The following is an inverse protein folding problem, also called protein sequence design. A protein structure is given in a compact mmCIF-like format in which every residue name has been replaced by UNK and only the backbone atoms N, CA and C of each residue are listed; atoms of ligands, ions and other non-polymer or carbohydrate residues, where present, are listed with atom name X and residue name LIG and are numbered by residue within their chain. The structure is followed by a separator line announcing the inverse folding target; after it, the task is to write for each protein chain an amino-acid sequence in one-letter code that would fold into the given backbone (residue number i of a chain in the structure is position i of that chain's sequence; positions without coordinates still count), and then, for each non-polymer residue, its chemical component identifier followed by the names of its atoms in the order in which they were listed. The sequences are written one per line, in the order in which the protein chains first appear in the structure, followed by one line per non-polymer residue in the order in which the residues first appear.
data_IF_597051765687
#
_entry.id   IF_597051765687
#
_cell.length_a   1.000
_cell.length_b   1.000
_cell.length_c   1.000
_cell.angle_alpha   90.00
_cell.angle_beta   90.00
_cell.angle_gamma   90.00
#
_symmetry.space_group_name_H-M   'P 1'
#
loop_
_entity.id
_entity.type
_entity.pdbx_description
1 polymer ?
#
# COMPACT_ATOMS: atom_id res chain seq x y z
N UNK A 1 -21.98 -28.63 8.82
CA UNK A 1 -21.27 -28.32 8.31
C UNK A 1 -20.44 -29.61 7.66
N UNK A 2 -21.19 -30.42 6.58
CA UNK A 2 -20.21 -31.32 6.08
C UNK A 2 -19.56 -30.68 4.93
N UNK A 3 -20.73 -29.64 4.11
CA UNK A 3 -20.63 -28.68 2.83
C UNK A 3 -18.93 -27.81 3.41
N UNK A 4 -18.96 -27.75 4.22
CA UNK A 4 -17.90 -26.55 4.32
C UNK A 4 -16.52 -27.03 4.75
N UNK A 5 -16.37 -28.38 5.21
CA UNK A 5 -15.46 -29.23 4.74
C UNK A 5 -14.93 -29.94 3.89
N UNK A 6 -15.82 -29.91 3.02
CA UNK A 6 -15.53 -30.17 1.52
C UNK A 6 -15.27 -29.01 0.84
N UNK A 7 -15.96 -27.87 1.17
CA UNK A 7 -15.17 -25.81 0.38
C UNK A 7 -14.04 -26.10 0.40
N UNK A 8 -13.37 -26.58 1.84
CA UNK A 8 -12.12 -26.69 2.50
C UNK A 8 -11.21 -27.51 1.95
N UNK A 9 -11.40 -28.62 1.37
CA UNK A 9 -10.63 -29.46 0.89
C UNK A 9 -11.07 -28.98 -0.62
N UNK A 10 -11.68 -28.46 -1.41
CA UNK A 10 -11.69 -27.85 -2.78
C UNK A 10 -10.37 -27.27 -2.71
N UNK A 11 -10.36 -26.00 -1.96
CA UNK A 11 -9.64 -25.09 -1.60
C UNK A 11 -8.47 -25.13 -1.80
N UNK A 12 -7.91 -26.35 -0.57
CA UNK A 12 -6.56 -26.75 -0.86
C UNK A 12 -6.19 -27.36 -2.22
N UNK A 13 -6.70 -27.93 -2.99
CA UNK A 13 -6.27 -28.86 -4.49
C UNK A 13 -6.07 -27.20 -5.22
N UNK A 14 -6.77 -25.93 -5.33
CA UNK A 14 -6.49 -25.07 -5.97
C UNK A 14 -5.39 -24.30 -5.68
N UNK A 15 -4.47 -24.94 -6.85
CA UNK A 15 -3.21 -24.22 -6.08
C UNK A 15 -3.11 -22.30 -6.97
N UNK A 16 -3.70 -22.20 -7.40
CA UNK A 16 -4.04 -20.37 -7.75
C UNK A 16 -4.67 -20.10 -6.76
N UNK A 17 -5.42 -20.26 -5.70
CA UNK A 17 -6.48 -20.01 -4.70
C UNK A 17 -4.89 -19.85 -3.88
N UNK A 18 -4.13 -20.81 -3.49
CA UNK A 18 -2.88 -21.24 -2.32
C UNK A 18 -1.72 -19.71 -2.88
N UNK A 19 -1.38 -19.46 -4.00
CA UNK A 19 -0.53 -18.38 -4.30
C UNK A 19 -1.31 -17.26 -4.23
N UNK A 20 -2.72 -17.26 -4.92
CA UNK A 20 -2.92 -15.85 -3.95
C UNK A 20 -2.80 -15.38 -2.69
N UNK A 21 -3.59 -16.25 -1.92
CA UNK A 21 -3.46 -15.90 -0.36
C UNK A 21 -2.47 -15.81 0.21
N UNK A 22 -0.85 -16.52 0.01
CA UNK A 22 0.40 -15.53 0.10
C UNK A 22 0.88 -14.68 -0.49
N UNK A 23 0.18 -14.45 -1.57
CA UNK A 23 0.93 -12.88 -2.31
C UNK A 23 1.12 -11.98 -1.46
N UNK A 24 -0.06 -11.18 -0.50
CA UNK A 24 -0.07 -10.10 0.36
C UNK A 24 0.72 -10.58 1.55
N UNK A 25 1.20 -11.83 2.17
CA UNK A 25 1.91 -12.28 3.41
C UNK A 25 3.21 -12.16 2.60
N UNK A 26 3.36 -12.60 1.09
CA UNK A 26 5.24 -12.38 1.15
C UNK A 26 5.52 -10.98 0.48
N UNK A 27 4.31 -10.17 0.32
CA UNK A 27 4.53 -8.72 0.40
C UNK A 27 4.90 -7.94 1.18
N UNK A 28 3.90 -7.97 2.35
CA UNK A 28 3.88 -7.90 3.85
C UNK A 28 5.85 -8.15 4.38
N UNK A 29 5.86 -9.55 4.06
CA UNK A 29 7.43 -9.72 4.48
C UNK A 29 8.44 -8.77 3.64
N UNK A 30 8.21 -8.68 2.56
CA UNK A 30 9.07 -7.80 1.66
C UNK A 30 9.34 -6.63 1.94
N UNK A 31 8.09 -5.83 2.36
CA UNK A 31 7.31 -4.19 2.76
C UNK A 31 9.02 -4.30 4.50
N UNK A 32 8.24 -5.30 5.16
CA UNK A 32 8.98 -5.25 6.39
C UNK A 32 10.66 -5.12 6.79
N UNK A 33 10.88 -6.17 5.60
CA UNK A 33 12.59 -5.89 5.19
C UNK A 33 13.08 -4.89 4.91
N UNK A 34 12.49 -4.17 3.87
CA UNK A 34 13.03 -3.11 3.01
C UNK A 34 12.73 -1.80 4.63
N UNK A 35 12.06 -2.15 5.42
CA UNK A 35 12.06 -0.96 6.36
C UNK A 35 13.15 -1.45 7.33
N UNK A 36 13.68 -2.50 7.30
CA UNK A 36 15.12 -2.62 8.01
C UNK A 36 15.62 -2.37 7.09
N UNK A 37 16.33 -2.39 6.40
CA UNK A 37 17.60 -1.74 5.87
C UNK A 37 17.75 0.28 5.99
N UNK A 38 18.79 0.37 6.47
CA UNK A 38 18.94 1.94 6.78
C UNK A 38 19.01 2.30 5.60
N UNK A 39 18.28 3.16 4.85
CA UNK A 39 18.36 3.61 3.59
C UNK A 39 18.72 5.05 3.69
N UNK A 40 18.67 5.41 4.98
CA UNK A 40 19.32 7.01 5.21
C UNK A 40 20.88 7.05 4.56
N UNK A 41 21.62 6.05 4.41
CA UNK A 41 22.54 6.60 3.67
C UNK A 41 22.34 6.73 2.06
N UNK A 42 21.11 6.43 1.48
CA UNK A 42 21.02 6.91 -0.29
C UNK A 42 20.11 8.15 0.35
N UNK A 43 19.91 9.05 1.77
CA UNK A 43 19.43 10.65 1.59
C UNK A 43 20.68 11.60 1.79
N UNK A 44 22.19 10.50 2.41
CA UNK A 44 22.85 11.68 2.85
C UNK A 44 23.53 12.19 1.88
N UNK A 45 23.27 13.71 1.86
CA UNK A 45 24.28 14.70 0.99
C UNK A 45 25.70 14.02 0.72
N UNK A 46 25.92 13.93 -0.57
CA UNK A 46 27.24 13.53 -1.09
C UNK A 46 28.12 14.48 -1.42
N UNK A 47 29.10 15.01 -0.90
CA UNK A 47 30.07 16.07 -1.52
C UNK A 47 31.20 15.81 -1.84
N UNK A 48 31.15 15.42 -3.42
CA UNK A 48 32.81 15.35 -3.93
C UNK A 48 34.04 16.69 -3.96
N UNK A 49 34.90 16.56 -3.28
CA UNK A 49 36.33 17.85 -3.45
C UNK A 49 37.33 16.72 -4.24
N UNK A 50 38.13 17.94 -4.41
CA UNK A 50 39.36 17.44 -4.89
C UNK A 50 40.43 17.57 -3.90
N UNK A 51 41.34 16.42 -4.17
CA UNK A 51 42.15 16.80 -2.88
C UNK A 51 43.38 18.05 -3.24
N UNK A 52 43.77 18.47 -1.83
CA UNK A 52 44.12 19.96 -1.40
C UNK A 52 43.46 20.70 -2.42
N UNK A 53 42.52 21.28 -2.71
CA UNK A 53 42.00 21.77 -3.07
C UNK A 53 41.08 23.36 -2.34
N UNK A 54 40.53 22.77 -1.46
CA UNK A 54 40.08 23.38 -0.39
C UNK A 54 40.73 23.33 1.07
N UNK A 55 40.15 24.37 1.55
CA UNK A 55 41.06 24.42 3.19
C UNK A 55 40.22 23.71 4.00
N UNK A 56 41.29 23.03 5.00
CA UNK A 56 40.37 22.37 6.09
C UNK A 56 39.60 22.94 6.87
N UNK A 57 39.10 24.00 6.70
CA UNK A 57 38.20 24.94 7.24
C UNK A 57 36.62 24.80 6.75
N UNK A 58 37.08 24.37 5.52
CA UNK A 58 35.87 24.48 4.51
C UNK A 58 35.34 22.82 4.65
N UNK A 59 35.99 21.92 4.02
CA UNK A 59 35.76 20.49 4.14
C UNK A 59 35.46 20.03 5.83
N UNK A 60 35.93 20.54 6.85
CA UNK A 60 35.04 20.52 8.25
C UNK A 60 33.64 21.17 8.22
N UNK A 61 33.13 22.04 7.44
CA UNK A 61 31.77 22.64 7.41
C UNK A 61 31.52 21.77 6.80
N UNK A 62 31.81 21.61 5.72
CA UNK A 62 30.55 20.33 4.70
C UNK A 62 30.36 18.92 5.16
N UNK A 63 31.24 18.64 5.97
CA UNK A 63 30.75 17.51 6.86
C UNK A 63 29.90 17.59 7.85
N UNK A 64 29.55 19.18 8.22
CA UNK A 64 28.44 19.14 8.84
C UNK A 64 26.82 18.89 8.07
N UNK A 65 26.92 18.88 6.93
CA UNK A 65 25.80 18.69 6.08
C UNK A 65 25.50 17.49 5.44
N UNK A 66 27.10 17.19 5.19
CA UNK A 66 26.85 15.72 4.08
C UNK A 66 28.01 14.71 4.87
N UNK A 67 28.10 13.74 3.92
CA UNK A 67 29.56 13.00 3.59
C UNK A 67 30.60 13.21 2.73
N UNK A 68 31.50 14.11 2.84
CA UNK A 68 32.86 14.17 1.80
C UNK A 68 33.79 13.08 1.59
N UNK A 69 33.61 13.21 0.46
CA UNK A 69 34.69 12.48 -0.58
C UNK A 69 35.18 12.80 -1.27
N UNK A 70 36.80 12.86 -1.00
CA UNK A 70 37.75 13.00 -1.29
C UNK A 70 38.63 12.53 -2.93
N UNK A 71 38.53 12.57 -3.59
CA UNK A 71 39.11 12.80 -5.04
C UNK A 71 40.17 12.71 -5.43
N UNK A 72 41.26 12.32 -6.49
CA UNK A 72 42.78 12.96 -6.40
C UNK A 72 42.28 13.76 -7.88
N UNK A 73 41.55 13.63 -8.26
CA UNK A 73 41.92 14.21 -9.47
C UNK A 73 40.06 15.06 -9.93
N UNK A 74 40.19 15.89 -10.80
CA UNK A 74 39.02 17.00 -11.04
C UNK A 74 37.89 16.01 -12.48
N UNK A 75 39.23 14.91 -13.06
CA UNK A 75 38.26 14.39 -13.93
C UNK A 75 37.30 12.90 -13.17
N UNK A 76 37.83 12.50 -12.14
CA UNK A 76 37.65 11.15 -10.91
C UNK A 76 36.15 11.90 -10.88
N UNK A 77 36.26 13.62 -9.85
CA UNK A 77 35.48 14.24 -9.28
C UNK A 77 33.98 14.06 -10.68
N UNK A 78 34.33 14.37 -11.82
CA UNK A 78 33.58 14.50 -12.79
C UNK A 78 32.87 13.53 -13.35
N UNK A 79 33.31 12.28 -12.79
CA UNK A 79 32.82 10.64 -13.79
C UNK A 79 31.99 10.77 -12.36
N UNK A 80 32.25 10.71 -11.18
CA UNK A 80 31.20 10.53 -10.51
C UNK A 80 30.23 11.36 -10.65
N UNK A 81 30.18 12.81 -10.36
CA UNK A 81 29.13 13.59 -10.39
C UNK A 81 28.06 13.22 -11.35
N UNK A 82 28.55 12.61 -12.66
CA UNK A 82 27.50 11.87 -13.97
C UNK A 82 27.41 10.59 -13.84
N UNK A 83 27.62 10.04 -12.67
CA UNK A 83 26.99 8.72 -12.33
C UNK A 83 25.96 8.87 -11.47
N UNK A 84 24.64 8.20 -12.72
CA UNK A 84 23.02 8.49 -11.57
C UNK A 84 23.14 7.41 -10.52
N UNK A 85 24.04 6.75 -10.16
CA UNK A 85 23.50 6.05 -9.25
C UNK A 85 24.20 6.82 -7.64
N UNK A 86 25.26 8.01 -7.79
CA UNK A 86 25.77 8.64 -6.56
C UNK A 86 25.34 10.20 -5.91
N UNK A 87 24.69 10.55 -6.86
CA UNK A 87 23.87 12.04 -6.34
C UNK A 87 24.85 13.08 -5.92
N UNK A 88 26.05 12.80 -6.28
CA UNK A 88 27.63 13.81 -5.49
C UNK A 88 27.56 15.07 -6.19
N UNK A 89 27.37 15.84 -5.08
CA UNK A 89 27.25 17.28 -5.58
C UNK A 89 28.63 17.59 -5.62
N UNK A 90 29.17 18.31 -6.45
CA UNK A 90 30.63 18.31 -6.81
C UNK A 90 30.85 19.66 -6.27
N UNK A 91 31.92 20.38 -4.94
CA UNK A 91 32.24 21.41 -4.91
C UNK A 91 33.70 21.51 -5.10
N UNK A 92 34.01 23.06 -5.91
CA UNK A 92 35.04 23.53 -6.20
C UNK A 92 35.11 24.76 -5.13
N UNK A 93 36.83 25.21 -5.18
CA UNK A 93 37.25 26.71 -4.74
C UNK A 93 36.57 27.77 -6.09
N UNK A 94 35.95 28.96 -5.78
CA UNK A 94 36.01 30.04 -5.77
C UNK A 94 36.46 31.29 -5.60
N UNK A 95 37.61 31.58 -5.71
CA UNK A 95 37.96 32.78 -4.75
C UNK A 95 38.51 32.44 -3.57
N UNK A 96 37.62 33.41 -2.98
CA UNK A 96 37.63 32.89 -1.62
C UNK A 96 36.05 32.30 -0.90
N UNK A 97 34.87 32.19 -2.03
CA UNK A 97 33.92 31.20 -1.83
C UNK A 97 34.44 29.49 -2.39
N UNK A 98 32.65 29.44 -2.29
CA UNK A 98 32.58 27.84 -2.69
C UNK A 98 31.64 28.06 -4.34
N UNK A 99 31.88 27.18 -5.15
CA UNK A 99 31.00 26.70 -6.05
C UNK A 99 30.94 25.42 -6.41
N UNK A 100 29.18 25.06 -6.46
CA UNK A 100 28.73 23.89 -6.92
C UNK A 100 29.10 23.61 -7.93
N UNK A 101 28.85 22.04 -8.89
CA UNK A 101 29.16 21.53 -9.65
C UNK A 101 27.84 20.48 -9.75
N UNK A 102 26.69 20.49 -10.75
CA UNK A 102 25.59 18.98 -10.70
C UNK A 102 26.07 18.73 -12.40
N UNK A 103 25.45 17.60 -11.85
CA UNK A 103 25.37 17.16 -13.61
C UNK A 103 23.35 17.62 -14.06
N UNK A 104 22.77 17.77 -13.55
CA UNK A 104 21.46 18.66 -14.26
C UNK A 104 20.28 17.28 -13.71
N UNK A 105 20.55 16.07 -13.23
CA UNK A 105 19.58 14.55 -13.61
C UNK A 105 19.11 14.50 -12.02
N UNK A 106 20.44 15.23 -11.05
CA UNK A 106 19.87 14.88 -9.99
C UNK A 106 18.35 15.30 -9.35
N UNK A 107 18.10 14.47 -8.34
CA UNK A 107 16.65 14.75 -7.26
C UNK A 107 16.47 15.99 -7.21
N UNK A 108 15.34 17.26 -7.12
CA UNK A 108 15.28 18.20 -6.96
C UNK A 108 15.23 18.76 -5.61
N UNK A 109 15.56 17.94 -4.69
CA UNK A 109 16.21 17.95 -3.16
C UNK A 109 17.64 18.78 -3.53
N UNK A 110 18.30 17.40 -3.84
CA UNK A 110 19.98 17.69 -4.18
C UNK A 110 20.13 19.07 -4.94
N UNK A 111 19.52 19.01 -6.35
CA UNK A 111 19.93 20.08 -6.85
C UNK A 111 19.09 21.55 -6.31
N UNK A 112 18.35 21.67 -4.83
CA UNK A 112 18.46 22.89 -4.58
C UNK A 112 18.98 22.81 -3.20
N UNK A 113 19.71 22.26 -2.88
CA UNK A 113 21.31 22.19 -1.52
C UNK A 113 21.98 22.74 -2.61
N UNK A 114 22.55 22.11 -3.78
CA UNK A 114 23.75 22.44 -4.41
C UNK A 114 23.26 23.65 -5.13
N UNK A 115 22.33 24.32 -5.48
CA UNK A 115 21.89 25.90 -5.95
C UNK A 115 22.59 26.77 -4.23
N UNK A 116 21.77 26.09 -3.39
CA UNK A 116 22.19 27.25 -2.18
C UNK A 116 23.21 27.51 -1.55
N UNK A 117 23.79 26.21 -1.67
CA UNK A 117 25.29 26.11 -0.82
C UNK A 117 26.42 27.18 -0.69
N UNK A 118 25.94 27.47 -2.08
CA UNK A 118 27.55 28.70 -2.02
C UNK A 118 26.87 29.69 -1.51
N UNK A 119 25.84 30.06 -1.30
CA UNK A 119 25.29 30.55 -0.21
C UNK A 119 25.35 31.07 0.94
N UNK A 120 25.07 29.76 1.47
CA UNK A 120 25.08 29.39 2.98
C UNK A 120 26.61 29.46 3.25
N UNK A 121 27.36 28.86 2.25
CA UNK A 121 29.06 29.46 2.55
C UNK A 121 29.39 30.78 2.67
N UNK A 122 28.77 31.38 2.38
CA UNK A 122 28.94 33.27 2.06
C UNK A 122 28.23 33.42 3.66
N UNK A 123 27.20 33.20 3.69
CA UNK A 123 26.57 33.58 5.16
C UNK A 123 27.09 33.52 6.21
N UNK A 124 28.47 32.24 6.38
CA UNK A 124 28.38 31.55 7.08
C UNK A 124 29.58 32.13 8.48
N UNK A 125 29.82 33.69 8.32
CA UNK A 125 30.44 34.74 9.31
C UNK A 125 28.69 35.16 9.89
N UNK A 126 28.09 35.35 9.52
CA UNK A 126 26.59 35.83 9.71
C UNK A 126 25.85 35.31 10.42
N UNK A 127 26.04 33.93 11.02
CA UNK A 127 24.86 32.38 11.08
C UNK A 127 25.79 32.29 12.80
N UNK A 128 26.47 33.22 13.63
CA UNK A 128 26.52 32.77 15.05
C UNK A 128 25.59 32.26 15.98
N UNK A 129 24.35 32.79 15.65
CA UNK A 129 23.63 32.39 16.41
C UNK A 129 22.22 31.84 16.22
N UNK A 130 22.39 31.04 15.06
CA UNK A 130 20.96 30.27 14.00
C UNK A 130 21.40 28.88 14.50
N UNK A 131 20.35 28.64 16.02
CA UNK A 131 19.84 27.89 16.18
C UNK A 131 18.92 26.84 15.37
N UNK A 132 19.54 25.58 14.68
CA UNK A 132 18.58 25.30 13.74
C UNK A 132 18.06 24.01 14.38
N UNK A 133 17.18 24.06 14.89
CA UNK A 133 16.10 23.18 15.51
C UNK A 133 15.52 22.59 14.16
N UNK A 134 16.21 21.04 13.40
CA UNK A 134 15.87 20.19 12.72
C UNK A 134 14.55 19.49 13.59
N UNK A 135 13.48 19.83 13.10
CA UNK A 135 12.23 19.44 13.42
C UNK A 135 12.23 17.54 12.61
N UNK A 136 12.63 16.99 13.41
CA UNK A 136 12.47 14.97 12.88
C UNK A 136 11.15 15.34 11.67
N UNK A 137 11.30 15.86 10.60
CA UNK A 137 10.17 15.82 9.28
C UNK A 137 9.75 14.15 9.36
N UNK A 138 8.79 13.46 9.70
CA UNK A 138 8.59 11.97 9.02
C UNK A 138 9.37 11.93 7.91
N UNK A 139 10.50 10.99 7.77
CA UNK A 139 10.90 10.60 6.08
C UNK A 139 9.79 10.44 5.57
N UNK A 140 10.23 11.41 4.43
CA UNK A 140 9.08 10.94 3.29
C UNK A 140 8.74 9.76 2.57
N UNK A 141 10.12 9.15 3.00
CA UNK A 141 10.49 7.21 2.95
C UNK A 141 9.29 6.32 3.51
N UNK A 142 8.76 7.05 5.12
CA UNK A 142 7.57 6.10 5.79
C UNK A 142 6.62 6.71 5.56
N UNK A 143 6.18 7.50 5.03
CA UNK A 143 4.80 8.10 4.59
C UNK A 143 4.54 7.03 3.43
N UNK A 144 5.70 7.18 2.37
CA UNK A 144 5.35 5.76 1.12
C UNK A 144 5.02 4.48 2.17
N UNK A 145 5.67 4.06 3.24
CA UNK A 145 5.86 2.51 3.44
C UNK A 145 4.74 2.52 4.00
N UNK A 146 4.04 3.46 4.73
CA UNK A 146 2.63 3.34 5.49
C UNK A 146 1.27 2.97 4.38
N UNK A 147 1.16 3.71 3.31
CA UNK A 147 0.26 3.87 2.12
C UNK A 147 0.85 2.65 1.52
N UNK A 148 1.79 1.85 1.66
CA UNK A 148 2.35 0.77 0.74
C UNK A 148 1.69 -0.76 1.75
N UNK A 149 1.60 -0.41 2.84
CA UNK A 149 1.03 -1.36 3.76
C UNK A 149 -0.42 -1.25 3.74
N UNK A 150 -0.73 0.25 3.72
CA UNK A 150 -2.38 -0.25 3.63
C UNK A 150 -2.98 -0.66 2.24
N UNK A 151 -1.90 -0.45 1.37
CA UNK A 151 -2.23 -1.00 -0.16
C UNK A 151 -2.50 -2.63 0.41
N UNK A 152 -1.46 -3.30 1.03
CA UNK A 152 -1.52 -4.38 0.96
C UNK A 152 -2.12 -5.29 1.81
N UNK A 153 -2.75 -4.72 2.84
CA UNK A 153 -3.89 -4.91 4.08
C UNK A 153 -4.93 -4.89 3.18
N UNK A 154 -5.23 -3.83 2.01
CA UNK A 154 -6.57 -3.78 1.44
C UNK A 154 -6.53 -4.90 0.51
N UNK A 155 -5.09 -5.44 -0.20
CA UNK A 155 -5.58 -6.54 -1.08
C UNK A 155 -5.76 -7.85 -0.26
N UNK A 156 -4.84 -7.70 0.64
CA UNK A 156 -5.17 -9.31 1.89
C UNK A 156 -6.43 -9.21 2.26
N UNK A 157 -7.46 -8.15 2.21
CA UNK A 157 -8.85 -8.45 2.52
C UNK A 157 -9.73 -8.78 1.60
N UNK A 158 -8.99 -7.89 0.42
CA UNK A 158 -9.59 -8.64 -0.83
C UNK A 158 -9.50 -10.39 -1.53
N UNK A 159 -8.75 -10.82 -0.75
CA UNK A 159 -8.60 -12.47 -1.09
C UNK A 159 -9.83 -13.14 -0.69
N UNK A 160 -10.78 -12.68 0.34
CA UNK A 160 -12.47 -12.99 0.13
C UNK A 160 -12.96 -13.13 -0.61
N UNK A 161 -13.14 -11.98 -1.72
CA UNK A 161 -13.39 -12.56 -3.04
C UNK A 161 -13.06 -13.11 -4.22
N UNK A 162 -11.55 -12.96 -4.30
CA UNK A 162 -10.68 -14.11 -5.48
C UNK A 162 -11.35 -15.53 -5.23
N UNK A 163 -11.18 -15.79 -3.43
CA UNK A 163 -11.51 -16.68 -3.22
C UNK A 163 -12.98 -17.59 -3.78
N UNK A 164 -14.24 -16.73 -3.35
CA UNK A 164 -15.02 -17.04 -3.28
C UNK A 164 -15.22 -16.81 -5.34
N UNK A 165 -15.05 -16.46 -5.91
CA UNK A 165 -15.25 -15.58 -7.06
C UNK A 165 -14.58 -17.30 -8.15
N UNK A 166 -13.29 -17.62 -7.44
CA UNK A 166 -12.12 -18.81 -8.03
C UNK A 166 -13.47 -19.73 -7.49
N UNK A 167 -13.80 -20.32 -6.45
CA UNK A 167 -14.32 -21.24 -6.15
C UNK A 167 -15.43 -21.52 -6.73
N UNK A 168 -16.29 -20.71 -6.89
CA UNK A 168 -17.88 -20.70 -7.98
C UNK A 168 -18.00 -20.93 -9.46
N UNK A 169 -16.77 -20.36 -9.45
CA UNK A 169 -16.30 -21.01 -11.49
C UNK A 169 -15.77 -21.87 -11.42
N UNK A 170 -14.51 -22.95 -10.69
CA UNK A 170 -14.73 -24.39 -10.77
C UNK A 170 -15.41 -24.99 -10.12
N UNK A 171 -16.52 -24.47 -9.60
CA UNK A 171 -17.70 -25.08 -9.16
C UNK A 171 -18.58 -25.28 -10.64
N UNK A 172 -18.72 -24.51 -12.00
CA UNK A 172 -19.11 -24.26 -12.48
C UNK A 172 -18.40 -25.20 -14.00
N UNK A 173 -16.93 -25.02 -13.71
CA UNK A 173 -16.43 -25.25 -14.76
C UNK A 173 -16.32 -27.20 -14.69
N UNK A 174 -16.13 -27.53 -13.19
CA UNK A 174 -16.16 -29.04 -13.06
C UNK A 174 -17.87 -29.74 -13.08
N UNK A 175 -18.43 -29.12 -13.22
CA UNK A 175 -20.10 -29.22 -13.45
C UNK A 175 -20.76 -29.59 -12.02
N UNK A 176 -20.42 -29.33 -11.43
CA UNK A 176 -20.29 -29.59 -9.68
C UNK A 176 -21.61 -28.24 -9.34
N UNK A 177 -21.99 -27.29 -10.17
CA UNK A 177 -22.72 -26.62 -9.84
C UNK A 177 -24.21 -27.36 -9.85
N UNK A 178 -24.59 -28.45 -11.14
CA UNK A 178 -25.39 -28.78 -11.42
C UNK A 178 -25.64 -30.00 -10.05
N UNK A 179 -24.70 -30.62 -9.65
CA UNK A 179 -24.91 -31.53 -8.31
C UNK A 179 -25.29 -31.02 -6.79
N UNK A 180 -25.00 -29.17 -7.39
CA UNK A 180 -25.28 -28.85 -6.10
C UNK A 180 -26.77 -28.51 -6.03
N UNK A 181 -27.34 -28.02 -7.26
CA UNK A 181 -29.10 -28.10 -7.31
C UNK A 181 -29.87 -29.22 -7.31
N UNK A 182 -29.30 -30.44 -6.77
CA UNK A 182 -29.66 -31.57 -6.79
C UNK A 182 -29.80 -32.18 -4.72
N UNK A 183 -28.58 -31.75 -4.43
CA UNK A 183 -28.50 -31.83 -3.16
C UNK A 183 -29.71 -31.52 -1.43
N UNK A 184 -29.91 -31.61 -1.11
CA UNK A 184 -30.50 -31.16 0.29
C UNK A 184 -30.58 -29.87 0.93
N UNK A 185 -29.62 -29.36 0.19
CA UNK A 185 -29.16 -28.05 1.18
C UNK A 185 -30.19 -26.96 0.26
N UNK A 186 -30.75 -25.71 1.17
CA UNK A 186 -31.18 -24.46 0.73
C UNK A 186 -29.96 -24.01 0.34
N UNK A 187 -30.96 -22.96 -1.23
CA UNK A 187 -29.70 -22.27 -1.63
C UNK A 187 -29.07 -20.92 -0.53
N UNK A 188 -29.61 -20.38 0.54
CA UNK A 188 -29.66 -19.82 1.57
C UNK A 188 -28.19 -20.20 2.79
N UNK A 189 -27.85 -21.26 2.67
CA UNK A 189 -27.36 -22.30 3.11
C UNK A 189 -26.08 -22.11 2.16
N UNK A 190 -25.87 -22.35 1.16
CA UNK A 190 -24.94 -22.83 0.23
C UNK A 190 -24.24 -21.27 0.10
N UNK A 191 -25.38 -19.48 -0.01
CA UNK A 191 -24.66 -18.47 -0.03
C UNK A 191 -24.10 -18.42 1.34
N UNK A 192 -24.63 -18.59 2.35
CA UNK A 192 -23.85 -18.27 3.76
C UNK A 192 -22.61 -19.02 3.75
N UNK A 193 -22.40 -20.32 3.47
CA UNK A 193 -21.23 -21.07 3.66
C UNK A 193 -20.06 -20.21 2.62
N UNK A 194 -20.67 -20.09 1.55
CA UNK A 194 -19.36 -19.38 0.95
C UNK A 194 -18.96 -17.46 1.52
N UNK A 195 -19.80 -16.88 1.57
CA UNK A 195 -19.79 -15.99 2.46
C UNK A 195 -19.03 -16.22 3.46
N UNK A 196 -19.12 -16.72 4.61
CA UNK A 196 -18.48 -17.38 5.60
C UNK A 196 -17.25 -17.76 5.34
N UNK A 197 -16.71 -18.47 4.20
CA UNK A 197 -15.40 -19.14 3.74
C UNK A 197 -14.57 -17.94 3.37
N UNK A 198 -15.17 -16.84 2.44
CA UNK A 198 -14.53 -15.78 1.58
C UNK A 198 -13.91 -14.73 2.78
N UNK A 199 -14.97 -14.58 3.78
CA UNK A 199 -15.05 -13.97 4.77
C UNK A 199 -13.75 -14.36 5.90
N UNK A 200 -13.37 -15.65 6.31
CA UNK A 200 -12.52 -16.47 6.79
C UNK A 200 -11.38 -16.40 6.41
N UNK A 201 -11.01 -16.51 4.62
CA UNK A 201 -9.63 -16.19 4.24
C UNK A 201 -9.57 -15.16 3.91
N UNK A 202 -10.28 -14.43 3.75
CA UNK A 202 -10.05 -12.16 4.07
C UNK A 202 -9.13 -11.93 5.03
N UNK A 203 -10.32 -12.45 6.48
CA UNK A 203 -9.58 -11.96 7.84
C UNK A 203 -7.97 -13.08 8.34
N UNK A 204 -8.16 -14.03 7.79
CA UNK A 204 -6.70 -14.63 8.00
C UNK A 204 -6.02 -14.07 6.97
N UNK A 205 -5.75 -13.90 6.30
CA UNK A 205 -4.80 -13.35 5.29
C UNK A 205 -4.41 -11.80 5.85
N UNK A 206 -5.73 -11.17 6.50
CA UNK A 206 -5.44 -9.47 6.29
C UNK A 206 -4.43 -9.49 8.03
N UNK A 207 -5.10 -10.36 8.73
CA UNK A 207 -4.45 -10.23 9.99
C UNK A 207 -3.25 -11.19 10.69
N UNK A 208 -2.29 -11.77 9.46
CA UNK A 208 -1.48 -12.15 9.53
C UNK A 208 -0.60 -11.22 8.75
N UNK A 209 -1.20 -10.04 7.21
CA UNK A 209 -0.42 -9.20 7.09
C UNK A 209 -0.13 -7.86 8.41
N UNK A 210 -1.20 -7.91 8.74
CA UNK A 210 -1.39 -6.89 9.86
C UNK A 210 0.03 -7.51 11.60
N UNK A 211 -0.07 -8.33 11.54
CA UNK A 211 1.17 -9.06 12.78
C UNK A 211 2.54 -8.90 12.02
N UNK A 212 3.01 -8.59 10.68
CA UNK A 212 3.77 -9.09 10.05
C UNK A 212 4.24 -7.47 9.96
N UNK A 213 3.30 -6.50 9.53
CA UNK A 213 3.80 -5.05 9.06
C UNK A 213 3.39 -4.28 10.30
N UNK A 214 2.76 -4.03 11.41
CA UNK A 214 2.30 -3.11 12.12
C UNK A 214 2.56 -3.64 13.94
N UNK A 215 3.25 -3.04 14.55
CA UNK A 215 3.59 -3.09 15.80
C UNK A 215 2.40 -1.95 16.45
N UNK A 216 1.19 -2.95 16.47
CA UNK A 216 -0.07 -1.09 17.37
C UNK A 216 -0.66 -2.09 18.91
N UNK A 217 -0.59 -0.97 19.25
CA UNK A 217 -1.74 -1.32 21.06
C UNK A 217 -2.61 -2.52 20.84
N UNK A 218 -3.12 -3.03 22.16
CA UNK A 218 -3.97 -3.88 21.95
C UNK A 218 -5.45 -3.10 21.61
N UNK A 219 -6.25 -1.86 22.14
CA UNK A 219 -6.81 -0.99 21.22
C UNK A 219 -7.00 -0.89 19.83
N UNK A 220 -6.15 -0.60 19.30
CA UNK A 220 -5.69 -0.71 17.88
C UNK A 220 -5.90 -1.79 17.09
N UNK A 221 -5.53 -2.86 17.79
CA UNK A 221 -5.80 -4.44 17.10
C UNK A 221 -6.96 -4.73 17.42
N UNK A 222 -8.30 -4.42 18.18
CA UNK A 222 -9.65 -4.81 18.08
C UNK A 222 -10.31 -3.72 16.86
N UNK A 223 -9.92 -2.43 17.13
CA UNK A 223 -10.26 -1.08 15.60
C UNK A 223 -9.79 -2.23 14.44
N UNK A 224 -8.14 -2.24 14.14
CA UNK A 224 -7.93 -3.23 13.12
C UNK A 224 -9.09 -4.32 12.52
N UNK A 225 -9.17 -5.10 13.66
CA UNK A 225 -9.98 -6.33 13.43
C UNK A 225 -11.29 -6.12 12.93
N UNK A 226 -11.96 -5.27 13.46
CA UNK A 226 -13.55 -4.69 13.24
C UNK A 226 -13.37 -4.11 11.73
N UNK A 227 -12.55 -3.24 11.51
CA UNK A 227 -12.29 -2.80 9.91
C UNK A 227 -11.96 -4.04 8.83
N UNK A 228 -11.38 -4.89 9.37
CA UNK A 228 -11.03 -6.00 8.74
C UNK A 228 -12.00 -6.78 8.17
N UNK A 229 -12.77 -6.87 9.52
CA UNK A 229 -14.37 -7.79 9.16
C UNK A 229 -15.37 -7.24 8.44
N UNK A 230 -15.32 -5.73 8.60
CA UNK A 230 -16.51 -5.74 7.73
C UNK A 230 -15.98 -5.41 6.16
N UNK A 231 -14.71 -5.47 6.14
CA UNK A 231 -13.83 -5.01 4.34
C UNK A 231 -13.83 -6.21 3.82
N UNK A 232 -13.52 -7.10 4.50
CA UNK A 232 -13.41 -8.67 3.96
C UNK A 232 -14.86 -9.46 3.92
N UNK A 233 -15.55 -9.14 4.56
CA UNK A 233 -17.51 -9.51 4.31
C UNK A 233 -17.78 -8.54 2.59
N UNK A 234 -18.00 -7.40 2.67
CA UNK A 234 -17.97 -6.40 1.40
C UNK A 234 -17.18 -7.19 0.28
N UNK A 235 -15.55 -7.64 0.31
CA UNK A 235 -15.24 -8.78 -0.58
C UNK A 235 -15.37 -9.77 -1.00
N UNK A 236 -15.88 -10.59 0.08
CA UNK A 236 -16.73 -11.70 0.06
C UNK A 236 -17.99 -11.55 -0.61
N UNK A 237 -18.67 -10.85 -0.38
CA UNK A 237 -20.16 -10.45 -1.24
C UNK A 237 -19.83 -10.42 -2.54
N UNK A 238 -18.89 -9.49 -2.86
CA UNK A 238 -18.29 -8.86 -4.51
C UNK A 238 -17.80 -10.01 -5.06
N UNK A 239 -16.98 -11.14 -4.50
CA UNK A 239 -16.83 -12.35 -5.06
C UNK A 239 -18.02 -13.16 -5.16
N UNK A 240 -19.09 -13.13 -4.86
CA UNK A 240 -20.31 -14.08 -5.14
C UNK A 240 -20.77 -13.22 -5.99
N UNK A 241 -20.72 -12.20 -6.55
CA UNK A 241 -21.27 -11.08 -7.79
C UNK A 241 -20.75 -11.79 -8.71
N UNK A 242 -18.85 -11.53 -8.75
CA UNK A 242 -18.27 -11.99 -10.09
C UNK A 242 -18.44 -13.55 -9.85
N UNK A 243 -18.50 -14.46 -8.96
CA UNK A 243 -18.40 -16.04 -9.32
C UNK A 243 -19.50 -16.16 -10.17
N UNK A 244 -21.00 -15.52 -10.03
CA UNK A 244 -22.31 -15.41 -10.47
C UNK A 244 -22.28 -15.22 -12.03
N UNK A 245 -21.71 -13.80 -12.38
CA UNK A 245 -21.44 -13.43 -13.86
C UNK A 245 -20.95 -14.35 -14.76
N UNK A 246 -19.31 -14.69 -14.04
CA UNK A 246 -18.55 -15.47 -14.84
C UNK A 246 -18.99 -16.60 -15.87
N UNK A 247 -18.76 -16.90 -16.86
CA UNK A 247 -19.17 -18.09 -17.33
C UNK A 247 -18.08 -19.08 -17.59
N UNK A 248 -16.74 -18.82 -17.31
CA UNK A 248 -15.22 -19.49 -17.09
C UNK A 248 -14.48 -18.54 -16.03
N UNK A 249 -13.22 -19.65 -16.18
CA UNK A 249 -11.92 -19.10 -15.57
C UNK A 249 -11.62 -17.60 -15.59
N UNK A 250 -11.34 -17.83 -17.33
CA UNK A 250 -10.51 -16.44 -17.70
C UNK A 250 -11.67 -15.50 -17.85
N UNK A 251 -12.94 -15.35 -17.86
CA UNK A 251 -13.69 -13.79 -17.62
C UNK A 251 -13.70 -13.66 -16.05
N UNK A 252 -13.58 -14.86 -14.89
CA UNK A 252 -13.76 -14.86 -13.71
C UNK A 252 -12.69 -13.50 -13.24
N UNK A 253 -11.07 -14.13 -13.91
CA UNK A 253 -10.13 -13.71 -13.93
C UNK A 253 -9.84 -12.52 -14.16
N UNK A 254 -10.48 -11.84 -15.12
CA UNK A 254 -10.82 -11.13 -15.68
C UNK A 254 -11.46 -9.94 -14.96
N UNK A 255 -12.63 -9.96 -14.56
CA UNK A 255 -13.13 -9.23 -13.19
C UNK A 255 -12.89 -8.83 -12.09
N UNK A 256 -12.03 -10.46 -11.49
CA UNK A 256 -11.27 -9.79 -10.08
C UNK A 256 -10.22 -8.94 -10.20
N UNK A 257 -9.51 -9.25 -11.37
CA UNK A 257 -8.44 -7.83 -11.51
C UNK A 257 -9.00 -6.48 -11.77
N UNK A 258 -9.81 -6.71 -12.51
CA UNK A 258 -10.70 -4.81 -13.16
C UNK A 258 -11.02 -4.51 -11.71
N UNK A 259 -12.14 -4.94 -10.82
CA UNK A 259 -12.12 -5.41 -9.89
C UNK A 259 -11.48 -4.88 -8.71
N UNK A 260 -10.52 -5.56 -8.40
CA UNK A 260 -8.98 -5.23 -7.89
C UNK A 260 -8.41 -4.09 -7.99
N UNK A 261 -8.03 -3.27 -9.36
CA UNK A 261 -7.50 -2.46 -9.65
C UNK A 261 -8.59 -0.85 -9.08
N UNK A 262 -9.70 -1.01 -9.20
CA UNK A 262 -10.69 0.03 -8.85
C UNK A 262 -10.52 -0.06 -7.23
N UNK A 263 -10.83 -0.96 -6.57
CA UNK A 263 -10.36 -1.14 -5.30
C UNK A 263 -9.68 -0.40 -4.24
N UNK A 264 -7.91 -0.72 -4.94
CA UNK A 264 -6.83 -0.45 -4.68
C UNK A 264 -6.48 0.83 -5.77
N UNK A 265 -6.80 1.03 -6.70
CA UNK A 265 -6.33 2.30 -7.46
C UNK A 265 -7.04 3.27 -6.89
N UNK A 266 -8.28 3.38 -6.43
CA UNK A 266 -9.41 4.86 -5.86
C UNK A 266 -8.87 5.22 -4.96
N UNK A 267 -8.90 4.38 -3.43
CA UNK A 267 -8.25 4.99 -2.39
C UNK A 267 -6.90 5.70 -2.53
N UNK A 268 -5.86 4.94 -3.64
CA UNK A 268 -4.27 5.74 -3.73
C UNK A 268 -4.20 7.44 -4.53
N UNK A 269 -5.54 6.83 -5.34
CA UNK A 269 -5.86 8.43 -5.97
C UNK A 269 -6.21 9.54 -5.66
N UNK A 270 -6.97 9.58 -4.53
CA UNK A 270 -7.79 10.08 -3.77
C UNK A 270 -6.65 10.52 -2.84
N UNK A 271 -5.88 9.60 -2.25
CA UNK A 271 -4.67 9.80 -1.23
C UNK A 271 -3.56 11.24 -2.35
N UNK A 272 -3.25 10.46 -3.28
CA UNK A 272 -2.04 11.43 -3.94
C UNK A 272 -2.76 12.47 -4.66
N UNK A 273 -3.92 12.97 -4.73
CA UNK A 273 -4.32 14.21 -4.93
C UNK A 273 -4.75 15.23 -4.05
N UNK A 274 -4.69 14.73 -2.33
CA UNK A 274 -5.11 15.17 -1.60
C UNK A 274 -6.28 16.17 -1.36
N UNK A 275 -7.10 14.96 -2.11
CA UNK A 275 -8.71 15.29 -2.03
C UNK A 275 -9.42 15.13 -0.88
N UNK A 276 -9.13 14.75 -0.09
CA UNK A 276 -9.52 14.10 1.60
C UNK A 276 -9.78 15.45 2.59
N UNK A 277 -9.26 16.29 1.79
CA UNK A 277 -9.33 18.00 2.70
C UNK A 277 -10.21 18.86 1.90
N UNK A 278 -10.90 18.25 0.69
CA UNK A 278 -12.10 18.55 0.37
C UNK A 278 -13.33 18.27 0.33
N UNK A 279 -14.83 19.06 0.28
CA UNK A 279 -16.08 18.93 0.71
C UNK A 279 -16.39 17.41 -0.94
N UNK A 280 -15.39 17.41 -1.98
CA UNK A 280 -15.44 16.00 -2.52
C UNK A 280 -15.28 15.22 -1.82
N UNK A 281 -14.53 15.55 -0.86
CA UNK A 281 -14.04 13.51 -0.43
C UNK A 281 -14.80 13.23 0.50
N UNK A 282 -15.99 13.51 0.80
CA UNK A 282 -17.10 13.35 1.19
C UNK A 282 -18.16 11.87 0.39
N UNK A 283 -17.68 12.36 -1.36
CA UNK A 283 -18.38 11.62 -2.32
C UNK A 283 -17.34 10.08 -2.45
N UNK A 284 -16.55 10.97 -2.05
CA UNK A 284 -15.41 9.38 -2.33
C UNK A 284 -15.60 8.04 -1.71
N UNK A 285 -16.29 8.24 -0.24
CA UNK A 285 -16.78 7.28 0.49
C UNK A 285 -18.22 6.56 -0.12
N UNK A 286 -18.42 7.00 -1.11
CA UNK A 286 -19.48 5.45 -1.76
C UNK A 286 -18.11 3.95 -2.08
N UNK A 287 -17.29 4.78 -2.06
CA UNK A 287 -16.11 3.63 -2.62
C UNK A 287 -15.85 2.60 -1.03
N UNK A 288 -16.44 1.25 -0.37
CA UNK A 288 -15.71 1.36 0.44
C UNK A 288 -14.10 0.99 0.48
N UNK A 289 -13.75 1.00 -0.29
CA UNK A 289 -12.08 0.99 -0.21
C UNK A 289 -11.65 2.03 0.50
N UNK A 290 -12.11 3.36 0.03
CA UNK A 290 -11.63 4.53 0.62
C UNK A 290 -11.74 4.69 2.00
N UNK A 291 -13.08 4.27 2.62
CA UNK A 291 -13.43 3.90 4.03
C UNK A 291 -11.92 3.08 5.23
N UNK A 292 -12.34 1.80 3.92
CA UNK A 292 -10.70 1.22 4.74
C UNK A 292 -9.19 1.61 4.55
N UNK A 293 -8.92 2.35 4.04
CA UNK A 293 -7.48 2.59 3.47
C UNK A 293 -7.81 3.83 4.87
N UNK A 294 -8.73 4.96 4.78
CA UNK A 294 -8.38 6.10 5.79
C UNK A 294 -7.89 5.58 7.26
N UNK A 295 -9.57 4.79 7.18
CA UNK A 295 -9.25 3.98 8.40
C UNK A 295 -8.28 3.11 8.71
N UNK A 296 -7.26 2.87 7.82
CA UNK A 296 -5.61 1.85 7.81
C UNK A 296 -5.11 2.73 8.47
N UNK A 297 -4.90 3.71 7.59
CA UNK A 297 -3.84 5.05 7.86
C UNK A 297 -4.06 6.07 9.22
N UNK A 298 -5.34 6.06 9.51
CA UNK A 298 -5.51 6.56 11.18
C UNK A 298 -4.74 5.73 11.99
N UNK A 299 -5.18 4.61 12.24
CA UNK A 299 -4.38 3.82 12.89
C UNK A 299 -2.95 3.89 12.99
N UNK A 300 -2.18 3.50 11.61
CA UNK A 300 -1.01 3.74 11.59
C UNK A 300 -0.37 5.09 12.21
N UNK A 301 -0.93 5.76 11.77
CA UNK A 301 -0.65 7.67 12.54
C UNK A 301 -1.18 7.75 13.52
N UNK A 302 -1.72 6.44 14.55
CA UNK A 302 -2.31 6.73 15.77
C UNK A 302 -2.98 7.64 15.82
N UNK A 303 -4.11 7.59 15.06
CA UNK A 303 -5.11 8.44 15.25
C UNK A 303 -6.83 7.56 15.91
N UNK A 304 -7.12 8.40 16.75
CA UNK A 304 -7.97 7.55 17.37
C UNK A 304 -9.82 7.81 16.95
N UNK A 305 -9.93 8.36 15.90
CA UNK A 305 -11.33 9.05 15.11
C UNK A 305 -11.55 7.46 13.94
N UNK A 306 -11.21 6.85 14.03
CA UNK A 306 -11.34 5.57 13.57
C UNK A 306 -12.88 5.13 13.04
N UNK A 307 -14.08 5.74 14.07
CA UNK A 307 -15.54 5.09 14.44
C UNK A 307 -15.88 5.71 13.12
N UNK A 308 -15.94 6.76 12.49
CA UNK A 308 -16.49 7.13 11.30
C UNK A 308 -16.55 6.28 10.25
N UNK A 309 -15.21 5.64 9.77
CA UNK A 309 -14.70 4.54 8.77
C UNK A 309 -15.32 3.22 9.04
N UNK A 310 -15.12 2.88 10.08
CA UNK A 310 -15.73 1.36 11.28
C UNK A 310 -17.47 1.30 10.43
N UNK A 311 -18.54 2.91 10.81
CA UNK A 311 -19.75 3.17 10.37
C UNK A 311 -19.98 3.43 9.12
N UNK A 312 -18.93 3.41 8.37
CA UNK A 312 -19.26 4.08 7.05
C UNK A 312 -19.45 2.19 6.18
N UNK A 313 -18.26 1.69 6.81
CA UNK A 313 -17.92 0.13 6.04
C UNK A 313 -19.07 -0.83 6.83
N UNK A 314 -20.10 -0.59 7.92
CA UNK A 314 -21.04 -1.35 8.44
C UNK A 314 -22.24 -0.92 7.83
N UNK A 315 -22.20 0.57 7.58
CA UNK A 315 -23.23 1.05 5.88
C UNK A 315 -23.45 -0.08 5.00
N UNK A 316 -22.01 0.10 4.12
CA UNK A 316 -21.59 -0.66 3.20
C UNK A 316 -22.03 -1.74 3.02
N UNK A 317 -21.57 -2.71 4.58
CA UNK A 317 -22.21 -4.34 4.62
C UNK A 317 -23.79 -4.36 4.15
N UNK A 318 -24.40 -3.54 4.94
CA UNK A 318 -26.06 -3.70 4.87
C UNK A 318 -26.13 -3.19 3.58
N UNK A 319 -25.68 -2.18 2.85
CA UNK A 319 -26.18 -1.83 1.37
C UNK A 319 -25.88 -2.88 0.52
N UNK A 320 -24.53 -3.73 0.12
CA UNK A 320 -24.19 -4.81 -0.47
C UNK A 320 -25.02 -5.38 -0.54
N UNK A 321 -24.94 -6.29 0.91
CA UNK A 321 -25.93 -7.67 1.23
C UNK A 321 -27.32 -7.22 0.72
N UNK A 322 -28.04 -6.26 0.91
CA UNK A 322 -29.24 -5.97 0.51
C UNK A 322 -29.05 -5.88 -1.56
N UNK A 323 -28.17 -5.15 -1.59
CA UNK A 323 -28.23 -5.58 -3.53
C UNK A 323 -28.02 -6.91 -3.81
N UNK A 324 -27.09 -7.63 -3.14
CA UNK A 324 -26.97 -9.31 -2.99
C UNK A 324 -28.86 -9.93 -3.47
N UNK A 325 -28.79 -9.46 -2.22
CA UNK A 325 -30.77 -10.53 -2.26
C UNK A 325 -32.06 -9.76 -3.68
N UNK A 326 -31.85 -8.67 -3.55
CA UNK A 326 -32.84 -7.80 -4.69
C UNK A 326 -32.14 -8.92 -5.87
N UNK A 327 -30.63 -8.55 -6.04
CA UNK A 327 -30.79 -9.24 -7.69
C UNK A 327 -30.69 -10.98 -7.33
N UNK A 328 -30.74 -11.58 -6.51
CA UNK A 328 -31.03 -12.91 -6.27
C UNK A 328 -32.37 -13.12 -6.32
N UNK A 329 -33.54 -12.45 -5.77
CA UNK A 329 -34.80 -12.69 -6.36
C UNK A 329 -35.04 -11.83 -8.09
N UNK A 330 -34.42 -11.73 -8.14
CA UNK A 330 -34.96 -11.12 -9.66
C UNK A 330 -34.58 -12.42 -10.68
N UNK A 331 -33.45 -12.82 -10.22
CA UNK A 331 -33.12 -13.95 -11.27
C UNK A 331 -33.95 -15.26 -11.21
N UNK A 332 -34.58 -15.34 -10.37
CA UNK A 332 -35.92 -16.33 -9.77
C UNK A 332 -36.97 -16.20 -10.57
N UNK A 333 -37.10 -15.17 -10.75
CA UNK A 333 -38.67 -14.88 -11.95
C UNK A 333 -38.34 -15.06 -13.56
N UNK A 334 -37.16 -14.74 -13.69
CA UNK A 334 -36.73 -15.13 -14.81
C UNK A 334 -36.16 -16.00 -15.84
N UNK A 335 -36.21 -17.52 -14.74
CA UNK A 335 -35.97 -18.87 -14.72
C UNK A 335 -37.15 -19.42 -14.62
N UNK A 336 -38.16 -19.16 -14.02
CA UNK A 336 -39.59 -19.73 -13.81
C UNK A 336 -40.46 -19.30 -14.78
N UNK A 337 -39.52 -18.94 -15.95
CA UNK A 337 -40.57 -19.27 -17.30
C UNK A 337 -39.93 -20.11 -18.08
#
# INVERSE_FOLDING_TARGET
MIGLRYQLKSIKKDKMCIISFFLPVVMAILINFMGTIDISSLGEIRFGIVKDTLPVQTEQWLKKYGMVSVYDTKMHLIREIKDIKTDTIGVVRDGKGIKTVLYGNEINAIKNVGKTLPEMFRLKGDLKDVEVTILPKDSILKEFQNVFIAMILITAMFMGCTFNAMNIISEKEDGISFINEVLPQSRSQYIIQKVFLGLLCGCLSSMITVFICLDISILDMIMMLLLVIFSAFISSLIGLFIGKLSEGLMVGIVYIKIVMILFIGTPLLIYLLGVNTSGIGNLCYIMPSVATFNGIMEIINGNVIIIKDIVILAVHCVVWFMIYIILDKKRKLFFSR
#
